data_IF_974276779492
#
_entry.id   IF_974276779492
#
_cell.length_a   1.000
_cell.length_b   1.000
_cell.length_c   1.000
_cell.angle_alpha   90.00
_cell.angle_beta   90.00
_cell.angle_gamma   90.00
#
_symmetry.space_group_name_H-M   'P 1'
#
loop_
_entity.id
_entity.type
_entity.pdbx_description
1 polymer ?
#
# COMPACT_ATOMS: atom_id res chain seq x y z
N UNK A 1 -70.85 38.80 110.98
CA UNK A 1 -69.29 38.18 110.90
C UNK A 1 -68.56 37.27 110.58
N UNK A 2 -69.43 36.21 110.97
CA UNK A 2 -68.68 35.02 110.02
C UNK A 2 -69.46 34.10 109.15
N UNK A 3 -70.86 34.94 108.29
CA UNK A 3 -70.91 34.58 106.64
C UNK A 3 -70.05 35.14 105.52
N UNK A 4 -69.50 36.48 105.97
CA UNK A 4 -68.84 37.13 104.96
C UNK A 4 -67.86 36.89 104.64
N UNK A 5 -67.19 36.05 105.67
CA UNK A 5 -65.25 35.92 106.28
C UNK A 5 -65.58 34.34 105.09
N UNK A 6 -66.70 33.75 105.16
CA UNK A 6 -66.69 32.36 104.22
C UNK A 6 -66.95 32.68 102.65
N UNK A 7 -67.97 33.45 102.75
CA UNK A 7 -67.84 34.51 101.02
C UNK A 7 -66.76 34.99 100.66
N UNK A 8 -66.05 35.40 101.38
CA UNK A 8 -64.49 36.29 100.97
C UNK A 8 -63.78 35.29 100.56
N UNK A 9 -63.57 34.45 101.06
CA UNK A 9 -62.51 33.20 101.29
C UNK A 9 -62.92 32.64 99.81
N UNK A 10 -63.98 32.01 99.61
CA UNK A 10 -64.36 31.51 98.67
C UNK A 10 -64.80 32.53 97.03
N UNK A 11 -64.53 33.47 97.47
CA UNK A 11 -64.47 34.38 96.28
C UNK A 11 -63.14 34.54 95.65
N UNK A 12 -61.96 34.46 97.43
CA UNK A 12 -60.42 34.61 96.72
C UNK A 12 -60.13 33.07 95.91
N UNK A 13 -60.61 32.09 96.67
CA UNK A 13 -60.68 31.04 95.43
C UNK A 13 -60.87 30.77 94.44
N UNK A 14 -62.06 31.40 94.33
CA UNK A 14 -62.65 31.67 92.73
C UNK A 14 -61.38 32.38 91.68
N UNK A 15 -61.40 33.69 92.36
CA UNK A 15 -60.43 34.60 91.50
C UNK A 15 -58.80 34.21 91.61
N UNK A 16 -58.42 33.16 92.63
CA UNK A 16 -57.07 32.13 92.46
C UNK A 16 -57.18 31.36 91.23
N UNK A 17 -58.32 30.28 91.11
CA UNK A 17 -59.04 29.53 90.15
C UNK A 17 -58.60 29.92 88.66
N UNK A 18 -59.77 31.27 88.63
CA UNK A 18 -59.44 32.18 87.52
C UNK A 18 -57.90 32.12 87.01
N UNK A 19 -57.73 33.04 87.89
CA UNK A 19 -55.96 33.56 87.82
C UNK A 19 -55.23 32.28 87.11
N UNK A 20 -55.15 31.27 87.82
CA UNK A 20 -54.50 29.95 87.38
C UNK A 20 -55.15 29.34 85.82
N UNK A 21 -56.27 29.53 85.26
CA UNK A 21 -56.87 29.27 84.26
C UNK A 21 -56.67 30.48 83.12
N UNK A 22 -56.54 31.29 83.32
CA UNK A 22 -55.81 32.53 82.63
C UNK A 22 -54.62 32.48 82.38
N UNK A 23 -53.59 31.95 82.77
CA UNK A 23 -51.91 31.78 83.09
C UNK A 23 -51.92 30.49 82.25
N UNK A 24 -52.81 29.31 82.48
CA UNK A 24 -53.15 28.34 81.34
C UNK A 24 -53.11 28.56 79.93
N UNK A 25 -54.86 29.48 80.05
CA UNK A 25 -54.91 30.29 78.27
C UNK A 25 -53.66 30.85 78.17
N UNK A 26 -52.96 31.36 78.78
CA UNK A 26 -52.25 32.62 78.09
C UNK A 26 -51.18 31.49 77.64
N UNK A 27 -50.56 30.49 78.48
CA UNK A 27 -49.73 29.65 77.95
C UNK A 27 -50.27 28.61 76.51
N UNK A 28 -51.07 28.66 76.45
CA UNK A 28 -51.78 27.29 75.22
C UNK A 28 -51.74 28.49 74.14
N UNK A 29 -51.97 29.90 74.45
CA UNK A 29 -51.67 30.89 73.61
C UNK A 29 -50.60 30.85 72.69
N UNK A 30 -49.79 30.98 73.89
CA UNK A 30 -47.91 30.97 73.34
C UNK A 30 -47.25 29.89 72.37
N UNK A 31 -48.41 28.97 72.70
CA UNK A 31 -47.91 27.28 72.28
C UNK A 31 -48.91 27.24 70.52
N UNK A 32 -49.78 28.21 70.50
CA UNK A 32 -50.31 28.11 69.41
C UNK A 32 -50.01 28.85 68.25
N UNK A 33 -49.10 30.14 68.98
CA UNK A 33 -48.52 31.05 67.92
C UNK A 33 -47.46 30.48 67.70
N UNK A 34 -46.51 29.78 68.93
CA UNK A 34 -45.44 29.26 68.06
C UNK A 34 -45.60 28.04 66.75
N UNK A 35 -47.01 27.19 67.27
CA UNK A 35 -46.88 26.47 66.05
C UNK A 35 -47.87 27.13 64.72
N UNK A 36 -48.39 27.93 64.79
CA UNK A 36 -48.93 28.89 63.55
C UNK A 36 -47.30 29.26 63.02
N UNK A 37 -46.48 29.74 63.58
CA UNK A 37 -45.27 30.18 63.37
C UNK A 37 -44.39 29.14 62.10
N UNK A 38 -44.29 28.04 62.97
CA UNK A 38 -43.53 27.28 62.24
C UNK A 38 -44.65 26.50 61.19
N UNK A 39 -46.01 26.47 60.99
CA UNK A 39 -46.86 26.30 59.93
C UNK A 39 -46.43 27.04 58.53
N UNK A 40 -46.61 28.68 58.72
CA UNK A 40 -46.13 29.78 58.04
C UNK A 40 -44.58 29.18 57.61
N UNK A 41 -44.14 29.28 58.19
CA UNK A 41 -42.28 28.69 57.59
C UNK A 41 -42.75 27.50 56.49
N UNK A 42 -43.47 26.25 57.31
CA UNK A 42 -43.34 25.53 56.56
C UNK A 42 -44.13 25.49 55.25
N UNK A 43 -45.06 25.93 54.96
CA UNK A 43 -45.98 26.84 54.14
C UNK A 43 -45.05 27.63 52.89
N UNK A 44 -44.54 28.50 53.66
CA UNK A 44 -43.26 29.00 52.88
C UNK A 44 -42.31 28.17 52.09
N UNK A 45 -41.39 27.47 52.87
CA UNK A 45 -40.45 26.59 52.10
C UNK A 45 -41.22 25.31 51.64
N UNK A 46 -42.52 24.89 51.48
CA UNK A 46 -43.32 23.56 50.38
C UNK A 46 -43.40 24.78 48.99
N UNK A 47 -43.92 25.98 49.12
CA UNK A 47 -43.95 26.85 48.03
C UNK A 47 -43.03 27.13 47.39
N UNK A 48 -41.73 27.54 47.85
CA UNK A 48 -40.30 27.53 47.30
C UNK A 48 -40.26 26.00 46.42
N UNK A 49 -40.03 24.97 47.14
CA UNK A 49 -39.73 23.48 46.83
C UNK A 49 -40.87 23.09 45.65
N UNK A 50 -41.84 23.32 45.80
CA UNK A 50 -42.92 23.49 44.19
C UNK A 50 -43.10 24.08 42.87
N UNK A 51 -42.28 25.48 44.07
CA UNK A 51 -41.98 25.76 42.53
C UNK A 51 -40.45 25.74 41.89
N UNK A 52 -39.40 25.33 42.76
CA UNK A 52 -38.01 24.76 42.52
C UNK A 52 -38.74 23.32 41.15
N UNK A 53 -39.01 22.30 41.83
CA UNK A 53 -40.15 21.44 41.12
C UNK A 53 -40.64 21.32 39.85
N UNK A 54 -41.21 22.57 39.80
CA UNK A 54 -41.74 23.01 38.23
C UNK A 54 -41.02 23.62 37.56
N UNK A 55 -39.79 24.31 37.60
CA UNK A 55 -38.62 24.32 37.17
C UNK A 55 -37.85 23.69 36.08
N UNK A 56 -37.69 22.37 37.14
CA UNK A 56 -36.90 20.89 36.61
C UNK A 56 -37.76 20.43 36.23
N UNK A 57 -39.24 20.19 36.07
CA UNK A 57 -40.07 19.79 35.61
C UNK A 57 -40.18 20.28 33.68
N UNK A 58 -40.20 21.75 34.23
CA UNK A 58 -40.02 22.50 32.71
C UNK A 58 -38.85 21.95 31.62
N UNK A 59 -37.93 21.94 32.69
CA UNK A 59 -36.07 21.72 31.92
C UNK A 59 -36.48 20.24 31.71
N UNK A 60 -37.13 19.36 32.61
CA UNK A 60 -36.78 17.82 31.50
C UNK A 60 -38.05 18.12 30.46
N UNK A 61 -39.10 18.46 30.28
CA UNK A 61 -39.84 18.58 29.14
C UNK A 61 -38.63 18.93 28.11
N UNK A 62 -38.48 20.06 28.03
CA UNK A 62 -37.23 20.58 27.17
C UNK A 62 -36.33 19.61 26.63
N UNK A 63 -35.57 18.75 27.35
CA UNK A 63 -34.90 17.99 27.49
C UNK A 63 -34.98 16.94 26.51
N UNK A 64 -36.64 16.05 27.09
CA UNK A 64 -36.69 15.19 26.09
C UNK A 64 -37.94 15.57 24.79
N UNK A 65 -37.84 16.98 24.36
CA UNK A 65 -38.02 17.45 23.50
C UNK A 65 -36.84 17.12 22.47
N UNK A 66 -35.81 17.62 22.83
CA UNK A 66 -34.24 17.71 22.05
C UNK A 66 -33.94 16.26 22.00
N UNK A 67 -34.09 15.47 22.70
CA UNK A 67 -33.61 13.75 22.37
C UNK A 67 -35.08 13.62 21.55
N UNK A 68 -35.88 13.98 21.67
CA UNK A 68 -37.10 13.33 20.70
C UNK A 68 -36.26 13.97 19.16
N UNK A 69 -35.89 14.87 18.81
CA UNK A 69 -35.75 15.60 17.77
C UNK A 69 -34.32 14.88 17.12
N UNK A 70 -33.42 14.29 18.10
CA UNK A 70 -31.84 13.97 17.65
C UNK A 70 -32.07 12.41 17.99
N UNK A 71 -33.31 11.49 18.17
CA UNK A 71 -33.47 10.56 17.70
C UNK A 71 -34.50 10.31 16.30
N UNK A 72 -35.21 11.20 16.04
CA UNK A 72 -35.64 11.28 14.69
C UNK A 72 -33.96 10.96 13.71
N UNK A 73 -33.49 12.59 13.53
CA UNK A 73 -32.34 12.60 12.63
C UNK A 73 -31.56 11.07 13.07
N UNK A 74 -31.15 10.50 14.27
CA UNK A 74 -30.56 9.14 14.01
C UNK A 74 -31.10 7.78 13.61
N UNK A 75 -32.59 8.09 13.25
CA UNK A 75 -33.41 7.11 12.53
C UNK A 75 -32.63 7.87 11.27
N UNK A 76 -32.65 8.37 10.74
CA UNK A 76 -32.87 8.79 9.16
C UNK A 76 -31.25 8.75 8.81
N UNK A 77 -30.43 8.70 9.80
CA UNK A 77 -29.01 7.79 9.34
C UNK A 77 -28.59 6.30 9.26
N UNK A 78 -29.40 6.30 10.56
CA UNK A 78 -29.54 4.35 10.38
C UNK A 78 -29.77 3.71 8.83
N UNK A 79 -31.04 4.57 8.53
CA UNK A 79 -31.85 4.37 6.89
C UNK A 79 -30.92 4.61 5.60
N UNK A 80 -29.39 5.76 5.81
CA UNK A 80 -28.84 5.78 4.98
C UNK A 80 -27.67 4.77 5.07
N UNK A 81 -27.40 4.16 6.21
CA UNK A 81 -26.68 3.37 6.69
C UNK A 81 -26.85 2.32 5.87
N UNK A 82 -28.08 1.66 6.27
CA UNK A 82 -28.82 0.47 5.72
C UNK A 82 -28.22 0.39 4.15
N UNK A 83 -28.91 1.43 3.70
CA UNK A 83 -28.48 1.82 2.44
C UNK A 83 -27.44 1.58 1.88
N UNK A 84 -26.44 2.25 2.47
CA UNK A 84 -25.07 2.77 2.20
C UNK A 84 -24.45 0.98 1.98
N UNK A 85 -24.59 0.30 3.40
CA UNK A 85 -23.81 -0.81 3.57
C UNK A 85 -24.89 -1.83 2.25
N UNK A 86 -26.01 -1.66 1.64
CA UNK A 86 -26.68 -3.14 0.67
C UNK A 86 -25.67 -2.63 -0.88
N UNK A 87 -25.33 -0.92 -0.90
CA UNK A 87 -24.77 -0.41 -2.09
C UNK A 87 -23.34 -1.49 -1.61
N UNK A 88 -22.65 -1.49 -1.16
CA UNK A 88 -21.18 -1.79 -0.85
C UNK A 88 -21.47 -3.10 -1.08
N UNK A 89 -22.44 -4.13 -0.55
CA UNK A 89 -22.37 -5.60 -0.46
C UNK A 89 -22.64 -6.06 -2.04
N UNK A 90 -23.44 -5.24 -3.04
CA UNK A 90 -23.49 -5.48 -4.24
C UNK A 90 -22.55 -5.01 -4.79
N UNK A 91 -21.23 -4.11 -4.47
CA UNK A 91 -19.98 -3.51 -5.19
C UNK A 91 -19.08 -4.66 -4.80
N UNK A 92 -18.82 -5.32 -3.54
CA UNK A 92 -18.32 -6.28 -3.19
C UNK A 92 -18.39 -7.72 -3.98
N UNK A 93 -19.69 -8.03 -4.62
CA UNK A 93 -20.01 -9.21 -4.85
C UNK A 93 -19.55 -8.86 -6.54
N UNK A 94 -19.58 -7.61 -6.60
CA UNK A 94 -19.32 -7.41 -8.68
C UNK A 94 -17.69 -7.57 -8.71
N UNK A 95 -16.75 -6.83 -7.43
CA UNK A 95 -15.24 -6.92 -6.90
C UNK A 95 -15.02 -8.14 -7.08
N UNK A 96 -15.74 -9.01 -6.47
CA UNK A 96 -15.23 -10.58 -6.45
C UNK A 96 -15.53 -11.45 -7.59
N UNK A 97 -16.72 -10.80 -8.67
CA UNK A 97 -16.84 -11.64 -9.73
C UNK A 97 -15.46 -11.06 -10.99
N UNK A 98 -15.18 -9.68 -11.09
CA UNK A 98 -14.38 -8.85 -11.75
C UNK A 98 -12.84 -9.73 -11.07
N UNK A 99 -12.82 -9.87 -10.11
CA UNK A 99 -11.12 -10.31 -9.47
C UNK A 99 -10.61 -11.80 -10.38
N UNK A 100 -12.23 -12.56 -10.49
CA UNK A 100 -12.32 -13.97 -10.61
C UNK A 100 -11.91 -14.04 -12.38
N UNK A 101 -12.80 -12.91 -13.25
CA UNK A 101 -12.65 -13.17 -14.38
C UNK A 101 -10.67 -12.67 -14.86
N UNK A 102 -10.29 -11.84 -14.03
CA UNK A 102 -9.06 -11.14 -14.16
C UNK A 102 -7.92 -12.10 -13.59
N UNK A 103 -7.73 -12.87 -12.85
CA UNK A 103 -7.89 -14.57 -12.23
C UNK A 103 -7.53 -15.22 -13.64
N UNK A 104 -8.19 -15.53 -14.11
CA UNK A 104 -8.85 -16.60 -15.36
C UNK A 104 -8.06 -15.95 -16.67
N UNK A 105 -8.39 -14.60 -17.13
CA UNK A 105 -7.40 -13.32 -17.93
C UNK A 105 -5.50 -13.87 -17.68
N UNK A 106 -5.60 -13.27 -16.62
CA UNK A 106 -3.81 -14.03 -16.29
C UNK A 106 -3.81 -15.24 -16.67
N UNK A 107 -3.75 -16.49 -15.79
CA UNK A 107 -3.64 -17.11 -16.50
C UNK A 107 -3.84 -17.59 -18.01
N UNK A 108 -4.54 -17.00 -18.90
CA UNK A 108 -4.85 -16.98 -20.27
C UNK A 108 -3.21 -16.21 -20.74
N UNK A 109 -3.42 -14.75 -20.56
CA UNK A 109 -2.31 -14.33 -20.70
C UNK A 109 -0.82 -14.84 -20.62
N UNK A 110 -0.64 -15.94 -19.51
CA UNK A 110 0.46 -16.64 -19.08
C UNK A 110 0.97 -17.94 -19.92
N UNK A 111 -0.01 -18.34 -20.46
CA UNK A 111 -0.02 -19.41 -21.78
C UNK A 111 0.28 -18.81 -22.87
N UNK A 112 -0.47 -17.12 -23.13
CA UNK A 112 0.18 -16.75 -24.21
C UNK A 112 1.53 -16.57 -24.70
N UNK A 113 2.01 -15.95 -23.60
CA UNK A 113 3.64 -15.19 -23.19
C UNK A 113 4.04 -16.60 -23.15
N UNK A 114 4.10 -17.51 -22.32
CA UNK A 114 4.73 -18.99 -22.71
C UNK A 114 4.96 -19.76 -24.33
N UNK A 115 3.70 -19.33 -25.57
CA UNK A 115 3.88 -19.73 -26.43
C UNK A 115 4.00 -18.92 -27.18
N UNK A 116 3.96 -17.64 -27.09
CA UNK A 116 5.05 -16.22 -27.91
C UNK A 116 6.26 -16.65 -27.94
N UNK A 117 6.74 -16.81 -26.56
CA UNK A 117 8.38 -17.05 -26.12
C UNK A 117 8.97 -18.20 -26.78
N UNK A 118 8.40 -19.21 -26.76
CA UNK A 118 8.27 -20.71 -27.72
C UNK A 118 8.81 -20.57 -29.16
N UNK A 119 7.85 -19.54 -29.78
CA UNK A 119 7.97 -19.00 -30.94
C UNK A 119 9.16 -18.29 -31.16
N UNK A 120 9.12 -17.72 -30.19
CA UNK A 120 10.44 -16.71 -30.86
C UNK A 120 11.54 -17.32 -30.52
N UNK A 121 11.80 -18.05 -29.99
CA UNK A 121 13.12 -18.93 -29.27
C UNK A 121 13.02 -20.04 -30.65
N UNK A 122 12.14 -20.44 -31.47
CA UNK A 122 12.48 -20.91 -32.40
C UNK A 122 12.57 -19.92 -33.70
N UNK A 123 12.26 -19.42 -33.64
CA UNK A 123 12.65 -17.99 -35.03
C UNK A 123 13.71 -17.71 -34.71
N UNK A 124 14.88 -17.03 -33.36
CA UNK A 124 15.93 -17.11 -33.21
C UNK A 124 16.94 -18.37 -33.33
N UNK A 125 16.95 -19.67 -33.29
CA UNK A 125 17.39 -20.55 -34.01
C UNK A 125 17.26 -20.84 -35.11
N UNK A 126 16.21 -20.50 -36.14
CA UNK A 126 16.38 -20.68 -37.15
C UNK A 126 16.86 -19.40 -37.72
N UNK A 127 17.24 -18.63 -37.52
CA UNK A 127 18.10 -17.15 -37.89
C UNK A 127 19.73 -17.47 -37.41
N UNK A 128 19.90 -18.02 -35.96
CA UNK A 128 21.08 -18.57 -35.90
C UNK A 128 21.81 -19.42 -36.81
N UNK A 129 21.07 -20.88 -37.33
CA UNK A 129 21.15 -21.70 -38.14
C UNK A 129 21.14 -21.11 -39.82
N UNK A 130 20.46 -20.33 -40.46
CA UNK A 130 20.85 -19.89 -41.19
C UNK A 130 22.41 -18.32 -41.41
N UNK A 131 21.93 -17.74 -40.06
CA UNK A 131 23.69 -17.26 -40.59
C UNK A 131 24.89 -18.07 -39.85
N UNK A 132 24.67 -19.30 -39.65
CA UNK A 132 25.97 -19.72 -39.55
C UNK A 132 26.16 -20.46 -40.71
N UNK A 133 25.36 -20.93 -41.56
CA UNK A 133 25.30 -21.35 -42.93
C UNK A 133 25.69 -20.56 -43.57
N UNK A 134 25.14 -19.55 -44.07
CA UNK A 134 25.40 -18.25 -44.75
C UNK A 134 27.05 -17.44 -44.68
N UNK A 135 27.70 -17.64 -43.44
CA UNK A 135 29.29 -17.01 -42.64
C UNK A 135 30.32 -18.07 -43.10
N UNK A 136 29.20 -19.40 -42.72
CA UNK A 136 30.49 -20.76 -43.45
C UNK A 136 30.67 -20.95 -44.78
N UNK A 137 29.86 -19.85 -45.73
CA UNK A 137 30.22 -20.26 -47.49
C UNK A 137 31.40 -19.23 -47.88
N UNK A 138 32.29 -19.02 -47.16
CA UNK A 138 33.54 -18.16 -47.71
C UNK A 138 33.34 -16.66 -48.24
N UNK A 139 32.33 -16.29 -47.83
CA UNK A 139 32.34 -14.56 -47.92
C UNK A 139 33.37 -13.97 -47.11
N UNK A 140 34.35 -12.76 -48.08
CA UNK A 140 34.60 -11.59 -47.21
C UNK A 140 33.82 -10.96 -46.38
N UNK A 141 34.06 -11.19 -44.99
CA UNK A 141 33.42 -10.45 -44.11
C UNK A 141 34.01 -9.47 -43.91
N UNK A 142 33.64 -7.85 -44.22
CA UNK A 142 33.71 -6.55 -43.84
C UNK A 142 33.90 -6.18 -42.50
N UNK A 143 35.24 -5.47 -41.99
CA UNK A 143 35.52 -4.91 -40.36
C UNK A 143 33.99 -5.01 -39.98
N UNK A 144 33.13 -3.78 -40.82
CA UNK A 144 32.06 -3.33 -39.96
C UNK A 144 30.63 -4.32 -39.87
N UNK A 145 31.09 -5.30 -40.62
CA UNK A 145 29.93 -6.48 -40.86
C UNK A 145 30.48 -7.47 -39.18
N UNK A 146 31.72 -7.69 -39.00
CA UNK A 146 31.80 -8.20 -37.91
C UNK A 146 31.82 -8.04 -36.40
N UNK A 147 31.32 -6.79 -36.12
CA UNK A 147 31.14 -5.81 -35.70
C UNK A 147 29.53 -6.01 -35.74
N UNK A 148 28.92 -5.81 -36.62
CA UNK A 148 27.50 -6.16 -36.38
C UNK A 148 27.25 -7.59 -36.51
N UNK A 149 27.72 -8.75 -36.44
CA UNK A 149 27.78 -9.59 -36.02
C UNK A 149 27.92 -10.00 -34.44
N UNK A 150 29.04 -9.26 -34.19
CA UNK A 150 29.13 -9.74 -32.50
C UNK A 150 28.18 -8.66 -31.72
N UNK A 151 27.69 -7.28 -32.36
CA UNK A 151 26.24 -7.06 -31.26
C UNK A 151 25.27 -7.94 -31.30
N UNK A 152 25.03 -8.79 -32.90
CA UNK A 152 24.31 -9.39 -32.92
C UNK A 152 24.32 -10.60 -31.80
N UNK A 153 25.61 -11.26 -31.95
CA UNK A 153 25.75 -12.66 -30.85
C UNK A 153 25.84 -12.19 -29.58
N UNK A 154 26.11 -10.87 -28.48
CA UNK A 154 25.59 -10.54 -27.79
C UNK A 154 24.24 -10.33 -26.92
N UNK A 155 23.22 -9.69 -28.25
CA UNK A 155 21.52 -10.06 -27.76
C UNK A 155 21.27 -11.30 -28.10
N UNK A 156 21.72 -12.41 -28.84
CA UNK A 156 21.56 -13.98 -28.99
C UNK A 156 22.25 -14.33 -27.63
N UNK A 157 23.20 -14.05 -27.17
CA UNK A 157 23.70 -14.76 -25.90
C UNK A 157 22.38 -14.53 -24.22
N UNK A 158 22.02 -13.20 -24.17
CA UNK A 158 21.29 -13.03 -23.42
C UNK A 158 19.38 -13.53 -23.81
N UNK A 159 19.72 -13.34 -24.68
CA UNK A 159 18.17 -14.49 -25.24
C UNK A 159 18.29 -16.51 -25.14
N UNK A 160 19.31 -16.68 -25.31
CA UNK A 160 19.72 -18.06 -25.12
C UNK A 160 19.73 -18.24 -23.35
N UNK A 161 20.39 -17.19 -22.38
CA UNK A 161 20.32 -17.47 -21.20
C UNK A 161 18.69 -17.24 -20.43
N UNK A 162 17.97 -16.34 -20.89
CA UNK A 162 16.52 -16.24 -20.96
C UNK A 162 15.79 -17.17 -21.40
N UNK A 163 16.05 -17.64 -22.60
CA UNK A 163 15.38 -19.27 -22.56
C UNK A 163 15.49 -20.61 -21.96
N UNK A 164 16.99 -20.47 -21.42
CA UNK A 164 17.47 -21.71 -20.61
C UNK A 164 16.69 -21.43 -19.17
N UNK A 165 16.62 -19.91 -18.26
CA UNK A 165 15.61 -19.80 -17.62
C UNK A 165 13.91 -20.29 -17.52
N UNK A 166 13.57 -20.16 -18.53
CA UNK A 166 12.17 -20.59 -19.18
C UNK A 166 12.06 -21.93 -19.17
N UNK A 167 12.99 -22.45 -19.43
CA UNK A 167 13.39 -24.13 -19.58
C UNK A 167 12.73 -24.31 -21.40
N UNK A 168 13.06 -23.71 -22.10
CA UNK A 168 13.40 -23.75 -23.60
C UNK A 168 13.83 -24.28 -23.70
N UNK A 169 15.48 -24.47 -23.40
CA UNK A 169 16.43 -24.33 -24.05
C UNK A 169 17.40 -25.79 -22.78
N UNK A 170 18.20 -25.96 -22.96
CA UNK A 170 19.21 -26.82 -22.30
C UNK A 170 20.66 -26.31 -22.62
N UNK A 171 21.35 -26.21 -21.23
CA UNK A 171 22.46 -25.39 -21.53
C UNK A 171 23.68 -25.41 -20.40
N UNK A 172 24.89 -26.29 -20.96
CA UNK A 172 25.92 -26.11 -19.67
C UNK A 172 26.85 -24.89 -19.58
N UNK A 173 27.52 -24.91 -18.95
CA UNK A 173 28.77 -23.71 -18.74
C UNK A 173 30.15 -23.72 -19.59
N UNK A 174 30.03 -25.16 -20.20
CA UNK A 174 30.74 -25.33 -21.15
C UNK A 174 30.24 -24.54 -22.94
N UNK A 175 28.93 -24.58 -22.96
CA UNK A 175 28.42 -23.85 -23.85
C UNK A 175 28.70 -22.36 -24.01
N UNK A 176 29.13 -21.53 -22.74
CA UNK A 176 29.30 -19.75 -22.98
C UNK A 176 30.82 -19.93 -23.35
N UNK A 177 31.60 -20.62 -23.43
CA UNK A 177 33.11 -20.77 -24.13
C UNK A 177 33.86 -19.74 -23.27
N UNK A 178 34.74 -19.26 -23.86
CA UNK A 178 35.66 -18.44 -23.81
C UNK A 178 35.19 -17.29 -24.30
N UNK A 179 35.71 -15.36 -23.63
CA UNK A 179 35.81 -14.11 -24.16
C UNK A 179 36.52 -14.17 -25.48
N UNK A 180 37.74 -14.76 -25.38
CA UNK A 180 38.64 -15.17 -26.63
C UNK A 180 38.67 -15.78 -27.53
N UNK A 181 37.34 -16.84 -27.30
CA UNK A 181 37.84 -17.81 -28.71
C UNK A 181 35.84 -17.02 -29.53
N UNK A 182 35.40 -16.73 -28.71
CA UNK A 182 34.24 -15.66 -29.13
C UNK A 182 35.08 -14.57 -30.46
N UNK A 183 33.72 -14.74 -31.10
CA UNK A 183 33.91 -13.46 -32.50
C UNK A 183 34.12 -12.24 -32.37
N UNK A 184 34.17 -11.92 -31.18
CA UNK A 184 34.14 -10.45 -30.98
C UNK A 184 35.65 -10.64 -29.94
N UNK A 185 35.88 -11.71 -29.42
CA UNK A 185 37.23 -12.12 -28.67
C UNK A 185 38.18 -12.13 -30.15
N UNK A 186 38.18 -12.65 -31.06
CA UNK A 186 39.01 -12.89 -32.14
C UNK A 186 39.37 -11.67 -32.82
N UNK A 187 38.14 -10.86 -33.01
CA UNK A 187 37.99 -9.88 -33.61
C UNK A 187 39.51 -8.59 -32.69
N UNK A 188 39.20 -8.70 -31.61
CA UNK A 188 39.44 -7.74 -30.51
C UNK A 188 40.90 -7.88 -30.67
N UNK A 189 41.50 -9.07 -30.39
CA UNK A 189 42.83 -9.65 -30.50
C UNK A 189 43.58 -9.74 -31.67
N UNK A 190 42.65 -9.37 -32.95
CA UNK A 190 43.10 -10.07 -33.70
C UNK A 190 43.31 -8.60 -34.55
N UNK A 191 42.42 -8.32 -35.95
CA UNK A 191 42.18 -6.92 -36.27
C UNK A 191 41.62 -5.95 -36.06
N UNK A 192 40.69 -5.91 -35.33
CA UNK A 192 40.04 -4.99 -34.40
C UNK A 192 41.45 -3.83 -33.75
N UNK A 193 42.86 -4.67 -33.02
CA UNK A 193 43.30 -4.31 -32.91
C UNK A 193 44.56 -2.86 -33.59
N UNK A 194 44.51 -4.05 -34.93
CA UNK A 194 45.59 -2.88 -35.50
C UNK A 194 44.71 -1.69 -36.58
N UNK A 195 43.09 -1.48 -36.48
CA UNK A 195 42.69 -0.67 -37.13
C UNK A 195 42.32 0.34 -36.22
N UNK A 196 41.56 -0.16 -34.64
CA UNK A 196 41.25 0.89 -34.10
C UNK A 196 41.52 0.79 -32.21
N UNK A 197 42.59 -0.20 -32.42
CA UNK A 197 43.50 -0.32 -31.20
C UNK A 197 43.94 0.99 -30.57
N UNK A 198 44.09 1.92 -30.88
CA UNK A 198 44.07 3.43 -29.97
C UNK A 198 42.95 3.54 -29.76
N UNK A 199 41.42 3.81 -30.09
CA UNK A 199 40.39 4.33 -30.31
C UNK A 199 40.36 3.84 -28.15
N UNK A 200 39.54 5.19 -28.00
CA UNK A 200 39.07 4.80 -26.24
C UNK A 200 38.06 3.78 -26.33
N UNK A 201 36.52 3.73 -27.06
CA UNK A 201 36.07 2.77 -26.85
C UNK A 201 36.45 1.16 -27.40
N UNK A 202 37.74 1.30 -28.32
CA UNK A 202 38.32 -0.47 -28.44
C UNK A 202 38.68 -0.52 -26.80
N UNK A 203 40.12 -0.04 -26.35
CA UNK A 203 40.25 0.07 -24.80
C UNK A 203 39.25 0.27 -23.65
N UNK A 204 38.09 0.33 -23.37
CA UNK A 204 36.79 0.45 -22.67
C UNK A 204 36.19 -1.16 -22.74
N UNK A 205 36.21 -1.66 -24.20
CA UNK A 205 35.45 -2.65 -24.40
C UNK A 205 35.80 -4.09 -24.03
N UNK A 206 37.07 -4.01 -23.63
CA UNK A 206 37.73 -5.33 -22.95
C UNK A 206 36.58 -5.82 -21.54
N UNK A 207 37.17 -4.66 -20.93
CA UNK A 207 36.54 -5.38 -19.60
C UNK A 207 35.14 -6.13 -19.71
N UNK A 208 34.10 -5.37 -20.32
CA UNK A 208 32.71 -5.60 -20.42
C UNK A 208 32.27 -6.65 -21.01
N UNK A 209 33.28 -6.93 -21.98
CA UNK A 209 33.04 -8.11 -22.54
C UNK A 209 33.34 -9.60 -21.93
N UNK A 210 34.31 -9.01 -21.38
CA UNK A 210 34.59 -10.53 -19.86
C UNK A 210 33.86 -10.39 -19.31
N UNK A 211 33.09 -9.51 -19.27
CA UNK A 211 32.48 -9.76 -17.55
C UNK A 211 30.56 -10.09 -18.22
N UNK A 212 30.41 -10.36 -19.31
CA UNK A 212 29.49 -10.51 -19.85
C UNK A 212 29.39 -12.12 -20.25
N UNK A 213 30.47 -13.00 -20.42
CA UNK A 213 31.03 -14.02 -20.78
C UNK A 213 30.93 -15.01 -18.99
N UNK A 214 31.08 -13.74 -18.16
CA UNK A 214 31.51 -14.66 -16.60
C UNK A 214 30.19 -14.72 -16.06
N UNK A 215 28.94 -13.42 -16.39
CA UNK A 215 27.86 -13.33 -16.05
C UNK A 215 27.20 -14.45 -16.62
N UNK A 216 27.58 -15.01 -17.72
CA UNK A 216 26.67 -15.89 -18.54
C UNK A 216 26.41 -17.06 -18.18
N UNK A 217 28.29 -17.79 -17.65
CA UNK A 217 28.62 -19.03 -17.06
C UNK A 217 27.69 -18.76 -15.60
N UNK A 218 27.75 -17.63 -15.22
CA UNK A 218 27.24 -17.93 -13.38
C UNK A 218 25.65 -17.71 -13.58
N UNK A 219 25.08 -17.27 -14.30
CA UNK A 219 23.50 -17.29 -14.95
C UNK A 219 23.37 -19.27 -15.09
N UNK A 220 24.37 -19.92 -15.71
CA UNK A 220 24.02 -20.66 -16.12
C UNK A 220 24.17 -22.07 -15.14
N UNK A 221 25.40 -22.02 -14.52
CA UNK A 221 25.57 -22.46 -13.57
C UNK A 221 24.62 -23.03 -12.35
N UNK A 222 24.03 -21.50 -11.53
CA UNK A 222 23.02 -21.67 -10.54
C UNK A 222 22.07 -21.89 -11.61
N UNK A 223 21.60 -21.92 -12.12
CA UNK A 223 20.20 -22.42 -13.17
C UNK A 223 20.47 -23.92 -13.23
N UNK A 224 21.19 -24.46 -13.32
CA UNK A 224 21.54 -25.92 -12.97
C UNK A 224 21.81 -26.31 -11.99
N UNK A 225 21.83 -25.81 -10.63
CA UNK A 225 21.81 -25.87 -9.44
C UNK A 225 20.24 -25.90 -8.99
N UNK A 226 19.58 -25.27 -9.75
CA UNK A 226 18.03 -25.32 -9.30
C UNK A 226 17.68 -23.69 -8.80
N UNK A 227 18.37 -22.90 -8.65
CA UNK A 227 19.03 -21.61 -7.91
C UNK A 227 18.49 -20.50 -9.40
N UNK A 228 17.00 -21.21 -9.60
CA UNK A 228 16.38 -19.79 -10.49
C UNK A 228 16.11 -18.59 -10.56
N UNK A 229 15.81 -18.09 -8.92
CA UNK A 229 15.81 -16.85 -8.92
C UNK A 229 16.80 -16.25 -8.61
N UNK A 230 18.14 -16.60 -8.43
CA UNK A 230 19.57 -16.21 -8.75
C UNK A 230 20.06 -15.52 -10.54
N UNK A 231 19.91 -16.89 -11.16
CA UNK A 231 20.00 -17.04 -12.39
C UNK A 231 19.18 -15.82 -13.10
N UNK A 232 18.39 -15.15 -12.55
CA UNK A 232 17.19 -14.23 -12.86
C UNK A 232 18.01 -13.07 -12.83
N UNK A 233 19.04 -12.71 -11.70
CA UNK A 233 19.43 -11.82 -11.19
C UNK A 233 20.99 -11.92 -12.14
N UNK A 234 21.87 -13.13 -12.31
CA UNK A 234 22.71 -12.84 -13.29
C UNK A 234 22.05 -12.34 -14.58
N UNK A 235 21.10 -12.63 -15.62
CA UNK A 235 20.20 -12.59 -16.25
C UNK A 235 20.74 -10.84 -16.64
N UNK A 236 19.90 -10.00 -15.55
CA UNK A 236 19.40 -8.69 -15.63
C UNK A 236 20.86 -8.13 -15.37
N UNK A 237 22.42 -8.35 -14.67
CA UNK A 237 22.87 -7.61 -15.03
C UNK A 237 23.91 -8.10 -16.04
N UNK A 238 24.01 -9.42 -16.82
CA UNK A 238 24.28 -9.46 -17.82
C UNK A 238 23.64 -8.41 -19.38
N UNK A 239 22.26 -8.50 -18.98
CA UNK A 239 21.80 -7.23 -20.00
C UNK A 239 22.32 -6.25 -19.79
N UNK A 240 22.53 -5.31 -18.47
CA UNK A 240 22.59 -3.99 -18.33
C UNK A 240 24.83 -4.09 -18.79
N UNK A 241 25.59 -5.26 -18.51
CA UNK A 241 27.17 -5.53 -19.23
C UNK A 241 26.91 -5.37 -20.76
N UNK A 242 25.92 -6.09 -20.91
CA UNK A 242 25.57 -6.51 -22.69
C UNK A 242 25.59 -5.04 -23.54
N UNK A 243 24.64 -3.79 -22.94
CA UNK A 243 24.10 -2.74 -23.28
C UNK A 243 25.71 -1.95 -23.85
N UNK A 244 26.54 -1.98 -22.65
CA UNK A 244 27.55 -1.30 -22.72
C UNK A 244 28.86 -1.95 -23.83
N UNK A 245 28.48 -3.28 -24.14
CA UNK A 245 29.63 -3.69 -25.01
C UNK A 245 28.86 -3.19 -26.44
N UNK A 246 27.46 -3.58 -26.14
CA UNK A 246 27.09 -2.74 -27.84
C UNK A 246 27.02 -1.45 -27.76
N UNK A 247 27.40 -0.65 -27.11
CA UNK A 247 27.66 1.20 -27.16
C UNK A 247 28.50 0.93 -27.65
N UNK A 248 29.92 0.39 -27.00
CA UNK A 248 31.25 0.39 -27.10
C UNK A 248 31.33 -0.07 -28.72
N UNK A 249 30.66 -1.05 -29.28
CA UNK A 249 31.02 -1.70 -30.74
C UNK A 249 30.23 -0.48 -31.82
N UNK A 250 28.63 -0.21 -31.69
CA UNK A 250 28.63 0.94 -32.59
C UNK A 250 29.23 2.45 -32.62
N UNK A 251 29.46 2.64 -31.49
CA UNK A 251 30.81 3.89 -31.58
C UNK A 251 32.06 3.29 -32.54
N UNK A 252 32.74 2.00 -32.28
CA UNK A 252 33.60 1.48 -33.06
C UNK A 252 33.29 1.15 -34.47
N UNK A 253 32.25 1.14 -34.96
CA UNK A 253 31.53 0.63 -36.28
C UNK A 253 31.46 2.22 -36.81
N UNK A 254 30.98 3.04 -36.14
CA UNK A 254 31.12 4.41 -36.93
C UNK A 254 32.91 5.02 -37.12
N UNK A 255 34.00 4.78 -35.93
CA UNK A 255 34.67 5.18 -36.59
C UNK A 255 35.36 4.59 -37.83
N UNK A 256 34.98 2.93 -37.82
CA UNK A 256 35.45 2.00 -39.37
C UNK A 256 34.61 2.82 -40.51
N UNK A 257 34.13 3.07 -40.05
CA UNK A 257 33.03 3.58 -41.12
C UNK A 257 33.58 4.98 -42.00
N UNK A 258 33.75 5.52 -40.59
CA UNK A 258 34.18 7.25 -41.25
C UNK A 258 35.69 7.29 -42.16
N UNK A 259 36.64 5.72 -41.13
CA UNK A 259 38.47 5.92 -41.92
C UNK A 259 37.94 5.32 -43.10
N UNK A 260 37.15 4.27 -43.37
CA UNK A 260 36.45 3.93 -44.87
C UNK A 260 36.50 4.74 -45.84
N UNK A 261 35.44 5.64 -45.75
CA UNK A 261 35.31 6.72 -46.11
C UNK A 261 35.80 7.77 -46.38
N UNK A 262 37.04 8.36 -45.35
CA UNK A 262 38.02 9.26 -45.99
C UNK A 262 39.28 8.50 -46.77
N UNK A 263 39.29 6.96 -46.83
CA UNK A 263 40.23 6.48 -47.74
C UNK A 263 39.77 6.30 -48.70
N UNK A 264 38.66 6.54 -49.36
CA UNK A 264 37.69 6.22 -50.79
C UNK A 264 37.88 7.84 -51.20
N UNK A 265 38.35 8.59 -50.56
CA UNK A 265 37.97 10.23 -50.88
C UNK A 265 39.23 10.80 -50.96
N UNK A 266 40.30 9.64 -51.13
CA UNK A 266 41.71 10.31 -51.42
C UNK A 266 42.66 9.57 -52.52
#
# INVERSE_FOLDING_TARGET
GKGFAIVAEEVRKLADGTKTSVEYINSDIQELLQLTNNIDRLTKKSAQDLHEGVSDAMHIYKTLAELNETLQTQGARFERIAKMTRTQAESASEITERNKNIAESTVHSKEITFETGAAIYKLSKMIDDYRSTTISKNFIISQEDIIELAITDHLLWRWKIYNLILGFEEMSERHVGSPRESRLGQWYYGKGQEIVGNERAFKELEKPHMQVHELARKAVSVYNYGEKDEAEKYLQQLSDVSYIVIEKLQELQTIIIEQKKSLLNK
#
